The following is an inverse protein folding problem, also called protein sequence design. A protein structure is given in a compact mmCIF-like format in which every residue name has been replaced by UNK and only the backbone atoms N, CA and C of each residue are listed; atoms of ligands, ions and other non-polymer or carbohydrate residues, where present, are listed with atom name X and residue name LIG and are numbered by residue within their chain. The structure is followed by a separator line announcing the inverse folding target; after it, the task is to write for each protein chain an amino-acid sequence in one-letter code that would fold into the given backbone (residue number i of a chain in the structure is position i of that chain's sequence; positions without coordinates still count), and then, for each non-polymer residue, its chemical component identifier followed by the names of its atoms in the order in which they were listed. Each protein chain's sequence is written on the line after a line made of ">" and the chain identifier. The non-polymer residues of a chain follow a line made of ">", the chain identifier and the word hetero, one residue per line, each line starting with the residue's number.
data_IF_369033561076
#
_entry.id   IF_369033561076
#
_cell.length_a   1.000
_cell.length_b   1.000
_cell.length_c   1.000
_cell.angle_alpha   90.00
_cell.angle_beta   90.00
_cell.angle_gamma   90.00
#
_symmetry.space_group_name_H-M   'P 1'
#
loop_
_entity.id
_entity.type
_entity.pdbx_description
1 polymer ?
#
# COMPACT_ATOMS: atom_id res chain seq x y z
N UNK A 1 14.76 8.26 -7.79
CA UNK A 1 15.04 8.39 -5.96
C UNK A 1 15.65 9.74 -5.59
N UNK A 2 16.59 10.21 -6.84
CA UNK A 2 17.70 10.98 -6.17
C UNK A 2 16.77 12.76 -6.08
N UNK A 3 15.54 13.00 -6.61
CA UNK A 3 14.67 14.16 -6.00
C UNK A 3 14.03 13.83 -4.53
N UNK A 4 13.87 12.01 -4.78
CA UNK A 4 13.04 12.21 -3.34
C UNK A 4 13.66 12.11 -2.33
N UNK A 5 14.93 11.70 -1.98
CA UNK A 5 16.24 11.60 -1.28
C UNK A 5 16.27 13.36 -0.66
N UNK A 6 16.80 14.16 -1.97
CA UNK A 6 17.21 15.51 -1.33
C UNK A 6 16.07 15.89 -0.90
N UNK A 7 15.08 15.47 -1.55
CA UNK A 7 13.68 16.74 -0.68
C UNK A 7 13.71 15.98 0.59
N UNK A 8 13.93 14.81 0.95
CA UNK A 8 13.95 14.41 2.43
C UNK A 8 15.17 14.88 3.49
N UNK A 9 16.76 14.95 2.55
CA UNK A 9 17.56 15.46 3.51
C UNK A 9 17.16 17.31 3.62
N UNK A 10 16.27 17.95 2.65
CA UNK A 10 16.11 19.35 2.76
C UNK A 10 14.86 19.44 3.84
N UNK A 11 14.42 18.35 4.98
CA UNK A 11 13.30 18.34 5.63
C UNK A 11 12.13 17.72 5.51
N UNK A 12 11.64 17.71 4.34
CA UNK A 12 10.76 16.84 4.29
C UNK A 12 10.80 15.12 4.72
N UNK A 13 9.28 15.04 5.53
CA UNK A 13 9.01 14.15 6.08
C UNK A 13 7.97 13.11 5.49
N UNK A 14 6.96 13.31 4.93
CA UNK A 14 5.70 13.15 4.13
C UNK A 14 6.24 12.50 2.98
N UNK A 15 6.16 11.41 2.90
CA UNK A 15 5.82 10.38 1.27
C UNK A 15 4.85 10.53 0.88
N UNK A 16 4.26 10.62 -0.13
CA UNK A 16 3.05 9.80 -0.54
C UNK A 16 2.90 9.09 -2.21
N UNK A 17 2.40 7.92 -2.06
CA UNK A 17 2.71 7.09 -2.97
C UNK A 17 1.45 5.99 -3.25
N UNK A 18 1.69 5.28 -4.24
CA UNK A 18 0.66 4.38 -4.69
C UNK A 18 1.30 2.96 -5.55
N UNK A 19 0.52 1.97 -5.21
CA UNK A 19 1.04 0.21 -6.08
C UNK A 19 0.54 1.68 -8.01
N UNK A 20 -0.28 2.19 -8.10
CA UNK A 20 -1.03 2.19 -9.20
C UNK A 20 0.62 3.30 -9.72
N UNK A 21 1.08 4.27 -9.21
CA UNK A 21 2.04 4.88 -9.60
C UNK A 21 3.44 4.23 -9.64
N UNK A 22 3.77 2.57 -9.36
CA UNK A 22 4.94 2.34 -10.27
C UNK A 22 6.30 2.47 -9.43
N UNK A 23 6.36 3.24 -8.53
CA UNK A 23 7.48 3.82 -8.25
C UNK A 23 7.58 3.58 -6.67
N UNK A 24 7.00 2.57 -5.92
CA UNK A 24 7.12 2.76 -4.69
C UNK A 24 8.75 1.64 -3.73
N UNK A 25 9.12 0.93 -4.62
CA UNK A 25 10.68 0.61 -5.54
C UNK A 25 11.48 1.80 -5.24
N UNK A 26 11.18 3.07 -5.60
CA UNK A 26 12.18 4.05 -6.14
C UNK A 26 12.37 5.21 -4.52
N UNK A 27 10.64 5.18 -4.13
CA UNK A 27 10.70 5.67 -2.51
C UNK A 27 11.27 4.85 -1.80
N UNK A 28 11.64 4.08 -1.76
CA UNK A 28 12.45 2.48 -0.46
C UNK A 28 13.58 2.86 -0.95
N UNK A 29 14.37 3.59 -2.00
CA UNK A 29 15.55 3.02 -2.17
C UNK A 29 15.94 4.55 -2.19
N UNK A 30 15.08 5.64 -1.93
CA UNK A 30 15.30 7.13 -1.56
C UNK A 30 15.50 7.96 0.10
N UNK A 31 14.68 6.28 0.38
CA UNK A 31 14.20 7.04 2.08
C UNK A 31 15.65 6.32 2.36
N UNK A 32 16.01 5.22 1.89
CA UNK A 32 17.53 4.47 2.27
C UNK A 32 18.98 5.05 1.89
N UNK A 33 18.73 6.04 0.81
CA UNK A 33 19.88 6.99 0.40
C UNK A 33 19.82 8.42 1.06
N UNK A 34 18.95 9.19 1.36
CA UNK A 34 18.69 10.03 2.36
C UNK A 34 19.75 9.98 3.95
N UNK A 35 19.43 10.69 4.55
CA UNK A 35 20.03 11.14 5.88
C UNK A 35 18.88 11.33 7.10
N UNK A 36 17.69 10.80 6.32
CA UNK A 36 16.97 10.24 7.10
C UNK A 36 16.53 8.83 7.71
N UNK A 37 16.08 8.73 9.07
CA UNK A 37 15.67 7.23 10.18
C UNK A 37 14.34 7.42 9.44
N UNK A 38 14.46 5.86 8.75
CA UNK A 38 12.96 4.87 8.42
C UNK A 38 12.05 6.16 9.42
N UNK A 39 11.90 5.71 10.78
CA UNK A 39 11.01 6.04 11.89
C UNK A 39 10.68 7.92 11.58
N UNK A 40 11.61 8.67 11.07
CA UNK A 40 11.35 9.60 10.84
C UNK A 40 11.09 10.34 9.79
N UNK A 41 10.65 8.88 8.80
CA UNK A 41 9.51 10.04 7.51
C UNK A 41 8.21 8.78 7.72
N UNK A 42 7.45 9.50 7.50
CA UNK A 42 6.04 8.96 6.96
C UNK A 42 5.34 8.88 5.77
N UNK A 43 5.50 7.40 5.50
CA UNK A 43 5.29 7.05 4.24
C UNK A 43 3.43 6.32 4.22
N UNK A 44 2.77 7.17 3.12
CA UNK A 44 1.73 6.61 2.63
C UNK A 44 1.83 5.85 0.96
N UNK A 45 1.32 4.86 1.68
CA UNK A 45 1.10 4.27 -0.04
C UNK A 45 -0.80 3.76 -0.05
N UNK A 46 -1.32 3.28 -1.07
CA UNK A 46 -2.50 3.21 -1.46
C UNK A 46 -2.78 1.89 -2.79
N UNK A 47 -3.59 0.72 -2.32
CA UNK A 47 -4.28 -0.04 -2.79
C UNK A 47 -5.50 0.53 -4.13
N UNK A 48 -5.31 -0.06 -5.14
CA UNK A 48 -6.22 0.32 -6.28
C UNK A 48 -6.52 -1.05 -7.07
N UNK A 49 -8.39 -0.39 -6.95
CA UNK A 49 -9.08 -1.33 -6.68
C UNK A 49 -9.37 -2.13 -8.04
N UNK A 50 -8.26 -2.10 -8.70
CA UNK A 50 -8.22 -2.90 -10.39
C UNK A 50 -7.34 -3.88 -10.79
N UNK A 51 -6.83 -4.60 -10.02
CA UNK A 51 -5.15 -5.40 -10.43
C UNK A 51 -5.43 -6.68 -10.75
N UNK A 52 -6.67 -7.07 -10.53
CA UNK A 52 -7.19 -8.99 -11.10
C UNK A 52 -8.39 -8.76 -11.43
N UNK A 53 -8.89 -9.46 -12.37
CA UNK A 53 -10.46 -9.60 -12.89
C UNK A 53 -11.54 -10.43 -12.04
N UNK A 54 -12.30 -9.73 -12.13
CA UNK A 54 -13.87 -10.29 -11.65
C UNK A 54 -14.96 -9.81 -13.09
N UNK A 55 -14.92 -10.61 -14.15
CA UNK A 55 -15.81 -10.61 -15.10
C UNK A 55 -16.36 -11.95 -14.83
N UNK A 56 -17.25 -11.82 -14.41
CA UNK A 56 -18.81 -13.28 -14.11
C UNK A 56 -18.43 -13.74 -13.31
N UNK A 57 -19.79 -14.33 -12.41
CA UNK A 57 -20.27 -15.46 -12.03
C UNK A 57 -21.14 -15.50 -11.00
N UNK A 58 -22.10 -14.78 -11.04
CA UNK A 58 -23.56 -14.81 -10.04
C UNK A 58 -23.25 -15.65 -8.54
N UNK A 59 -23.56 -14.57 -7.51
CA UNK A 59 -24.38 -14.80 -6.22
C UNK A 59 -23.51 -15.77 -5.25
N UNK A 60 -22.91 -16.90 -5.71
CA UNK A 60 -21.74 -17.78 -4.97
C UNK A 60 -20.22 -17.19 -5.18
N UNK A 61 -19.99 -16.15 -6.09
CA UNK A 61 -19.14 -15.02 -6.10
C UNK A 61 -19.08 -14.40 -5.36
N UNK A 62 -19.84 -14.20 -4.21
CA UNK A 62 -19.43 -12.90 -3.75
C UNK A 62 -18.63 -13.59 -2.36
N UNK A 63 -18.78 -14.66 -1.84
CA UNK A 63 -17.33 -14.85 -1.19
C UNK A 63 -16.40 -15.19 -1.76
N UNK A 64 -16.39 -15.85 -2.91
CA UNK A 64 -14.97 -15.78 -3.49
C UNK A 64 -14.63 -14.53 -3.94
N UNK A 65 -15.00 -13.47 -4.71
CA UNK A 65 -14.47 -12.17 -4.42
C UNK A 65 -14.67 -11.61 -3.58
N UNK A 66 -15.09 -11.49 -2.50
CA UNK A 66 -14.91 -11.17 -1.14
C UNK A 66 -13.44 -11.88 -0.54
N UNK A 67 -13.14 -12.95 -0.86
CA UNK A 67 -12.31 -13.64 -0.28
C UNK A 67 -10.69 -13.30 -1.46
N UNK A 68 -11.13 -13.25 -2.66
CA UNK A 68 -9.88 -12.90 -3.50
C UNK A 68 -9.42 -11.44 -3.43
N UNK A 69 -10.68 -10.76 -2.91
CA UNK A 69 -10.25 -9.11 -2.74
C UNK A 69 -9.35 -8.87 -1.81
N UNK A 70 -9.95 -9.87 -0.59
CA UNK A 70 -8.57 -9.95 0.71
C UNK A 70 -7.48 -10.05 0.36
N UNK A 71 -7.19 -11.40 -0.50
CA UNK A 71 -6.06 -11.89 -0.80
C UNK A 71 -5.09 -10.87 -2.09
N UNK A 72 -5.82 -10.56 -2.31
CA UNK A 72 -5.12 -9.62 -3.57
C UNK A 72 -5.01 -8.33 -2.74
N UNK A 73 -5.10 -7.60 -1.87
CA UNK A 73 -5.11 -6.62 -1.06
C UNK A 73 -4.20 -7.43 -0.38
N UNK A 74 -4.04 -8.38 0.33
CA UNK A 74 -2.77 -8.91 1.58
C UNK A 74 -1.42 -8.80 0.43
N UNK A 75 -1.54 -9.61 -0.77
CA UNK A 75 -0.16 -9.67 -2.03
C UNK A 75 0.30 -8.15 -1.95
N UNK A 76 -1.12 -7.56 -2.59
CA UNK A 76 -0.51 -6.07 -2.78
C UNK A 76 0.16 -5.31 -1.81
N UNK A 77 -0.48 -5.34 -1.23
CA UNK A 77 0.43 -4.68 0.54
C UNK A 77 1.40 -4.86 0.82
N UNK A 78 1.62 -6.89 0.87
CA UNK A 78 3.03 -7.14 0.88
C UNK A 78 3.81 -6.76 0.21
N UNK A 79 3.17 -6.68 -1.08
CA UNK A 79 4.44 -6.41 -1.78
C UNK A 79 4.83 -4.91 -1.84
N UNK A 80 3.28 -4.04 -1.89
CA UNK A 80 4.32 -2.61 -1.28
C UNK A 80 4.94 -2.37 -0.31
N UNK A 81 5.04 -3.44 0.94
CA UNK A 81 6.15 -3.15 2.04
C UNK A 81 7.44 -3.70 1.60
N UNK A 82 7.72 -4.85 1.35
CA UNK A 82 8.18 -5.07 0.13
C UNK A 82 9.14 -4.28 -0.89
N UNK A 83 8.36 -3.52 -1.34
CA UNK A 83 8.93 -2.62 -2.60
C UNK A 83 9.58 -1.34 -1.75
N UNK A 84 9.09 -0.68 -0.46
CA UNK A 84 9.23 0.43 0.44
C UNK A 84 10.76 -0.34 0.86
N UNK A 85 11.05 -1.47 0.92
CA UNK A 85 11.90 -2.47 1.81
C UNK A 85 11.82 -1.61 3.26
N UNK A 86 10.79 -1.89 3.80
CA UNK A 86 10.36 -1.50 5.17
C UNK A 86 9.84 -2.43 5.66
N UNK A 87 9.58 -2.59 7.21
CA UNK A 87 8.65 -3.80 7.88
C UNK A 87 7.04 -3.06 8.17
N UNK A 88 7.02 -1.82 7.55
CA UNK A 88 5.92 -1.08 7.58
C UNK A 88 5.54 0.37 6.91
N UNK A 89 4.45 0.39 6.93
CA UNK A 89 4.03 1.79 6.40
C UNK A 89 3.24 3.15 7.12
N UNK A 90 3.18 4.17 7.17
CA UNK A 90 1.94 5.03 8.23
C UNK A 90 1.03 5.10 8.01
N UNK A 91 0.88 4.82 6.91
CA UNK A 91 -0.82 4.78 6.61
C UNK A 91 -0.65 3.87 4.80
N UNK A 92 -2.17 3.37 5.24
CA UNK A 92 -2.19 2.64 3.79
C UNK A 92 -3.61 2.61 3.64
N UNK A 93 -3.63 3.13 2.54
CA UNK A 93 -5.52 3.51 2.41
C UNK A 93 -5.98 2.52 0.56
N UNK A 94 -7.67 3.06 0.74
CA UNK A 94 -7.64 2.34 -0.67
C UNK A 94 -7.90 3.47 -1.32
N UNK A 95 -7.53 3.63 -2.65
CA UNK A 95 -7.03 4.80 -3.74
C UNK A 95 -8.27 5.56 -4.13
N UNK A 96 -9.60 4.74 -4.29
CA UNK A 96 -10.75 4.85 -4.68
C UNK A 96 -11.62 4.03 -4.38
N UNK A 97 -13.06 4.58 -4.21
CA UNK A 97 -14.01 3.10 -3.69
C UNK A 97 -14.36 2.78 -5.32
N UNK A 98 -14.35 1.21 -4.86
CA UNK A 98 -15.32 0.55 -6.21
C UNK A 98 -15.70 -0.55 -5.21
N UNK A 99 -17.38 -0.82 -5.95
CA UNK A 99 -18.57 -1.70 -5.51
C UNK A 99 -17.79 -3.03 -5.70
N UNK A 100 -18.46 -3.75 -4.08
CA UNK A 100 -17.87 -4.77 -4.35
C UNK A 100 -16.72 -5.39 -3.39
N UNK A 101 -15.56 -4.69 -2.82
CA UNK A 101 -14.75 -4.66 -2.38
C UNK A 101 -13.99 -3.95 -1.63
N UNK A 102 -14.84 -2.63 -1.68
CA UNK A 102 -13.94 -2.00 -0.28
C UNK A 102 -14.59 -2.24 0.96
N UNK A 103 -15.25 -3.04 2.06
CA UNK A 103 -15.73 -3.35 3.20
C UNK A 103 -14.32 -5.36 3.02
N UNK A 104 -14.39 -5.50 2.45
CA UNK A 104 -12.73 -6.57 2.23
C UNK A 104 -11.83 -5.78 2.53
N UNK A 105 -10.92 -4.51 1.35
CA UNK A 105 -9.97 -4.28 1.93
C UNK A 105 -10.02 -3.61 3.22
N UNK A 106 -11.19 -3.11 3.42
CA UNK A 106 -11.16 -2.41 5.08
C UNK A 106 -10.66 -3.18 5.69
N UNK A 107 -11.23 -4.88 6.07
CA UNK A 107 -10.98 -5.49 6.87
C UNK A 107 -9.47 -6.01 6.96
N UNK A 108 -9.12 -6.07 5.77
CA UNK A 108 -7.61 -6.34 5.71
C UNK A 108 -6.58 -5.60 5.69
N UNK A 109 -6.71 -4.02 5.45
CA UNK A 109 -6.45 -3.24 6.72
C UNK A 109 -6.47 -3.00 8.49
N UNK A 110 -7.79 -3.27 8.54
CA UNK A 110 -7.69 -3.45 9.59
C UNK A 110 -7.14 -4.66 10.38
N UNK A 111 -6.81 -5.78 9.99
CA UNK A 111 -5.81 -6.75 10.91
C UNK A 111 -4.41 -6.66 10.08
N UNK A 112 -3.97 -5.76 8.59
CA UNK A 112 -2.70 -4.99 9.02
C UNK A 112 -2.20 -4.57 9.83
N UNK A 113 -3.15 -3.37 10.52
CA UNK A 113 -2.57 -2.33 11.72
C UNK A 113 -3.00 -3.49 12.93
N UNK A 114 -3.39 -4.47 12.71
CA UNK A 114 -3.34 -5.09 14.33
C UNK A 114 -2.03 -6.18 14.30
N UNK A 115 -1.38 -6.39 12.93
CA UNK A 115 -0.43 -7.06 13.24
C UNK A 115 0.97 -5.71 12.98
N UNK A 116 0.84 -4.73 12.92
CA UNK A 116 1.66 -3.64 13.24
C UNK A 116 2.43 -3.15 11.99
N UNK A 117 1.85 -3.81 10.74
CA UNK A 117 2.33 -3.43 9.67
C UNK A 117 1.96 -2.11 9.16
N UNK A 118 1.13 -1.73 9.51
CA UNK A 118 0.28 -0.58 8.80
C UNK A 118 -0.11 0.55 10.73
N UNK A 119 1.35 1.76 10.86
CA UNK A 119 0.66 2.26 12.43
C UNK A 119 -0.62 2.68 12.40
#
# INVERSE_FOLDING_TARGET
>A
SDLIAAALDQGYSLIDTAEFYNNERDVGVAIKQSSRRREDVFVISKWWPTSAGAKGVMDSLDNCLKQFAFNTFIFIFTFAIFSLESSYVDLYMIHAPKDGCCAEAYRALTQAKKEGKIK
#
